data_IF_030875675542
#
_entry.id   IF_030875675542
#
_cell.length_a   1.000
_cell.length_b   1.000
_cell.length_c   1.000
_cell.angle_alpha   90.00
_cell.angle_beta   90.00
_cell.angle_gamma   90.00
#
_symmetry.space_group_name_H-M   'P 1'
#
loop_
_entity.id
_entity.type
_entity.pdbx_description
1 polymer ?
#
# COMPACT_ATOMS: atom_id res chain seq x y z
N UNK A 1 9.16 -13.31 30.01
CA UNK A 1 8.52 -12.08 29.05
C UNK A 1 9.34 -11.16 29.76
N UNK A 2 10.64 -10.28 28.92
CA UNK A 2 10.63 -9.27 29.15
C UNK A 2 10.66 -8.86 28.35
N UNK A 3 9.93 -7.61 29.54
CA UNK A 3 9.36 -6.04 29.23
C UNK A 3 10.56 -5.54 27.99
N UNK A 4 9.82 -5.26 26.48
CA UNK A 4 10.32 -4.65 25.82
C UNK A 4 10.93 -2.76 25.88
N UNK A 5 12.17 -2.85 26.33
CA UNK A 5 12.67 -1.84 26.61
C UNK A 5 13.07 -0.59 25.81
N UNK A 6 11.77 0.38 25.72
CA UNK A 6 11.51 1.25 24.66
C UNK A 6 12.67 2.17 24.43
N UNK A 7 13.40 2.63 25.65
CA UNK A 7 14.55 3.39 25.95
C UNK A 7 15.35 3.44 25.36
N UNK A 8 15.75 2.19 24.46
CA UNK A 8 17.11 2.16 22.88
C UNK A 8 16.55 2.43 21.45
N UNK A 9 15.63 3.17 21.31
CA UNK A 9 15.27 3.82 20.02
C UNK A 9 16.08 4.70 19.87
N UNK A 10 17.34 4.56 19.39
CA UNK A 10 18.12 5.48 18.87
C UNK A 10 17.42 7.15 18.43
N UNK A 11 17.33 7.94 18.25
CA UNK A 11 16.97 9.06 18.09
C UNK A 11 17.43 8.90 16.45
N UNK A 12 16.12 9.32 15.75
CA UNK A 12 16.31 8.87 14.27
C UNK A 12 16.37 10.82 13.82
N UNK A 13 17.77 10.68 12.88
CA UNK A 13 18.24 12.35 13.28
C UNK A 13 17.26 12.74 11.96
N UNK A 14 15.80 12.15 11.39
CA UNK A 14 15.10 12.92 10.64
C UNK A 14 13.82 11.46 11.41
N UNK A 15 12.38 11.79 10.83
CA UNK A 15 10.90 10.64 11.03
C UNK A 15 11.67 10.01 9.66
N UNK A 16 10.52 8.38 10.32
CA UNK A 16 10.49 8.02 9.01
C UNK A 16 10.09 7.72 8.18
N UNK A 17 10.68 7.35 6.80
CA UNK A 17 9.65 7.88 5.59
C UNK A 17 8.85 6.52 5.10
N UNK A 18 7.46 6.21 5.59
CA UNK A 18 7.25 5.36 5.11
C UNK A 18 5.93 4.85 4.10
N UNK A 19 6.33 4.28 2.86
CA UNK A 19 5.19 4.00 1.56
C UNK A 19 4.27 3.59 2.40
N UNK A 20 3.01 3.92 2.21
CA UNK A 20 1.96 3.60 2.48
C UNK A 20 0.84 2.61 1.52
N UNK A 21 0.56 1.50 1.55
CA UNK A 21 0.18 0.93 0.15
C UNK A 21 -1.37 0.52 0.59
N UNK A 22 -2.31 0.56 0.33
CA UNK A 22 -3.63 1.12 0.70
C UNK A 22 -4.15 -0.38 -0.22
N UNK A 23 -5.24 -1.08 0.24
CA UNK A 23 -5.93 -2.44 -0.13
C UNK A 23 -6.50 -2.31 -1.11
N UNK A 24 -7.20 -3.09 -2.08
CA UNK A 24 -8.25 -3.22 -2.90
C UNK A 24 -9.31 -2.68 -2.59
N UNK A 25 -10.02 -2.08 -3.66
CA UNK A 25 -10.69 -0.96 -3.64
C UNK A 25 -11.17 0.33 -2.40
N UNK A 26 -9.99 0.59 -2.41
CA UNK A 26 -9.53 1.84 -1.55
C UNK A 26 -8.90 2.68 -2.50
N UNK A 27 -8.40 3.76 -1.96
CA UNK A 27 -7.16 4.54 -2.59
C UNK A 27 -6.33 5.36 -1.25
N UNK A 28 -5.34 5.84 -2.16
CA UNK A 28 -4.21 6.57 -1.17
C UNK A 28 -4.89 7.62 0.18
N UNK A 29 -6.10 8.54 -0.38
CA UNK A 29 -6.95 9.31 0.76
C UNK A 29 -7.45 8.38 1.47
N UNK A 30 -8.02 7.71 1.52
CA UNK A 30 -8.97 6.86 2.26
C UNK A 30 -8.38 5.60 3.00
N UNK A 31 -7.04 5.26 2.75
CA UNK A 31 -5.94 4.81 3.63
C UNK A 31 -5.26 5.58 4.79
N UNK A 32 -5.38 6.68 4.24
CA UNK A 32 -4.47 7.97 4.92
C UNK A 32 -5.57 8.66 5.96
N UNK A 33 -6.67 8.14 5.86
CA UNK A 33 -7.96 8.13 6.60
C UNK A 33 -8.41 6.90 7.81
N UNK A 34 -8.06 6.18 7.05
CA UNK A 34 -8.21 4.81 8.38
C UNK A 34 -6.96 4.21 8.92
N UNK A 35 -5.84 5.16 8.31
CA UNK A 35 -4.39 5.04 9.36
C UNK A 35 -4.76 5.89 10.20
N UNK A 36 -6.22 6.96 10.51
CA UNK A 36 -5.39 8.29 11.20
C UNK A 36 -5.12 7.74 12.91
N UNK A 37 -5.68 7.24 13.62
CA UNK A 37 -5.31 6.43 14.90
C UNK A 37 -3.72 5.78 15.47
N UNK A 38 -3.46 5.24 13.86
CA UNK A 38 -1.71 4.79 14.27
C UNK A 38 -1.38 5.36 13.85
N UNK A 39 -1.30 6.95 13.02
CA UNK A 39 -0.24 8.09 12.60
C UNK A 39 -0.73 8.67 13.80
N UNK A 40 -1.51 8.89 14.74
CA UNK A 40 -1.65 9.91 15.62
C UNK A 40 -0.95 9.25 16.89
N UNK A 41 -1.01 8.02 17.14
CA UNK A 41 -0.07 7.05 18.03
C UNK A 41 1.35 7.41 17.93
N UNK A 42 1.65 6.86 16.79
CA UNK A 42 3.56 7.29 16.29
C UNK A 42 3.42 8.53 16.36
N UNK A 43 2.92 9.33 15.96
CA UNK A 43 3.46 10.95 15.85
C UNK A 43 4.33 11.45 14.74
N UNK A 44 4.06 12.78 14.85
CA UNK A 44 5.02 13.15 13.45
C UNK A 44 6.79 13.32 13.67
N UNK A 45 7.03 13.18 15.07
CA UNK A 45 8.52 12.94 15.64
C UNK A 45 9.06 11.91 14.90
N UNK A 46 8.42 10.81 15.10
CA UNK A 46 8.69 9.38 14.52
C UNK A 46 8.56 9.13 12.90
N UNK A 47 7.52 9.34 12.16
CA UNK A 47 6.92 9.09 10.94
C UNK A 47 6.54 9.92 10.32
N UNK A 48 6.69 9.94 8.93
CA UNK A 48 6.02 10.31 8.00
C UNK A 48 5.55 9.35 6.63
N UNK A 49 4.21 9.37 6.43
CA UNK A 49 3.59 8.50 5.68
C UNK A 49 3.29 9.05 4.42
N UNK A 50 3.57 8.38 3.46
CA UNK A 50 3.04 8.90 2.11
C UNK A 50 2.12 7.61 1.40
N UNK A 51 0.96 8.15 1.15
CA UNK A 51 0.04 7.60 0.54
C UNK A 51 -0.03 7.05 -1.24
N UNK A 52 0.49 6.78 -1.83
CA UNK A 52 0.58 6.40 -3.15
C UNK A 52 -1.05 5.94 -3.34
N UNK A 53 -1.58 6.01 -4.93
CA UNK A 53 -2.84 5.70 -5.24
C UNK A 53 -2.62 4.62 -6.65
N UNK A 54 -2.96 3.18 -5.97
CA UNK A 54 -2.85 2.18 -7.34
C UNK A 54 -3.38 2.62 -8.56
N UNK A 55 -2.86 2.38 -9.36
CA UNK A 55 -3.20 3.34 -10.64
C UNK A 55 -4.65 2.27 -11.44
N UNK A 56 -4.89 1.02 -11.00
CA UNK A 56 -6.00 0.43 -12.05
C UNK A 56 -7.12 0.92 -11.43
N UNK A 57 -8.42 1.33 -12.16
CA UNK A 57 -9.79 1.50 -11.39
C UNK A 57 -10.46 -0.06 -10.92
N UNK A 58 -10.91 0.07 -10.13
CA UNK A 58 -12.07 -0.86 -9.44
C UNK A 58 -14.00 -1.31 -10.30
N UNK A 59 -13.72 -2.07 -11.06
CA UNK A 59 -15.52 -1.92 -11.11
C UNK A 59 -16.18 -1.87 -9.98
N UNK A 60 -17.50 -1.19 -9.80
CA UNK A 60 -18.45 -0.43 -9.10
C UNK A 60 -19.29 -1.80 -8.44
N UNK A 61 -19.47 -2.04 -7.30
CA UNK A 61 -19.97 -2.79 -6.15
C UNK A 61 -21.59 -3.18 -6.72
N UNK A 62 -22.23 -3.08 -7.75
CA UNK A 62 -23.45 -2.61 -8.06
C UNK A 62 -23.88 -1.54 -8.67
N UNK A 63 -25.15 -1.00 -9.45
CA UNK A 63 -25.74 -0.21 -10.10
C UNK A 63 -25.84 1.04 -9.15
N UNK A 64 -25.95 0.61 -7.53
CA UNK A 64 -26.18 1.84 -7.01
C UNK A 64 -24.55 2.54 -5.78
N UNK A 65 -23.72 1.58 -6.54
CA UNK A 65 -22.13 2.24 -6.32
C UNK A 65 -21.75 3.22 -7.79
N UNK A 66 -22.07 3.33 -8.79
CA UNK A 66 -22.06 3.77 -9.77
C UNK A 66 -21.58 5.41 -9.81
N UNK A 67 -20.29 5.64 -9.44
CA UNK A 67 -20.19 7.08 -9.08
C UNK A 67 -19.65 7.81 -7.75
N UNK A 68 -20.28 6.61 -6.74
CA UNK A 68 -19.61 7.21 -5.04
C UNK A 68 -18.08 7.04 -4.77
N UNK A 69 -17.24 6.17 -5.60
CA UNK A 69 -16.32 5.52 -4.32
C UNK A 69 -15.42 5.50 -5.48
N UNK A 70 -13.78 6.30 -5.78
CA UNK A 70 -13.06 6.00 -6.44
C UNK A 70 -11.90 5.25 -6.01
N UNK A 71 -12.09 3.75 -5.68
CA UNK A 71 -11.51 2.46 -5.21
C UNK A 71 -10.70 2.18 -6.50
N UNK A 72 -9.79 1.73 -6.32
CA UNK A 72 -8.26 1.14 -7.07
C UNK A 72 -7.51 -0.31 -6.36
N UNK A 73 -6.87 -0.41 -7.43
CA UNK A 73 -6.54 -1.98 -7.51
C UNK A 73 -4.56 -1.83 -7.44
N UNK A 74 -4.15 -2.96 -7.08
CA UNK A 74 -2.73 -2.85 -7.48
C UNK A 74 -2.89 -4.14 -8.66
N UNK A 75 -3.55 -5.17 -8.55
CA UNK A 75 -3.23 -5.97 -9.57
C UNK A 75 -4.70 -6.66 -9.65
N UNK A 76 -5.11 -7.88 -10.37
CA UNK A 76 -5.90 -8.10 -10.55
C UNK A 76 -6.07 -10.16 -10.64
N UNK A 77 -6.42 -10.66 -10.39
CA UNK A 77 -6.69 -12.12 -10.79
C UNK A 77 -7.62 -12.52 -11.79
N UNK A 78 -8.15 -11.34 -12.29
CA UNK A 78 -9.05 -11.75 -13.30
C UNK A 78 -9.04 -10.27 -14.48
N UNK A 79 -9.45 -10.10 -15.76
CA UNK A 79 -9.75 -8.93 -16.73
C UNK A 79 -10.80 -8.88 -17.10
N UNK A 80 -11.57 -9.19 -16.76
CA UNK A 80 -13.19 -9.48 -17.67
C UNK A 80 -14.39 -10.04 -16.72
N UNK A 81 -14.62 -9.00 -16.19
CA UNK A 81 -14.23 -7.78 -15.60
C UNK A 81 -12.35 -8.14 -14.53
N UNK A 82 -12.49 -6.94 -14.28
CA UNK A 82 -11.17 -6.82 -13.86
C UNK A 82 -11.46 -6.86 -12.53
N UNK A 83 -10.84 -7.96 -11.65
CA UNK A 83 -11.29 -8.23 -10.27
C UNK A 83 -10.81 -8.93 -9.45
N UNK A 84 -10.43 -8.52 -7.87
CA UNK A 84 -9.18 -8.83 -7.19
C UNK A 84 -9.89 -10.05 -5.82
N UNK A 85 -9.43 -11.76 -5.87
CA UNK A 85 -10.34 -12.09 -4.51
C UNK A 85 -9.26 -12.55 -4.16
N UNK A 86 -8.74 -12.78 -2.82
CA UNK A 86 -7.66 -13.02 -2.05
C UNK A 86 -7.66 -14.66 -2.21
N UNK A 87 -8.61 -15.13 -2.08
CA UNK A 87 -9.20 -17.03 -2.51
C UNK A 87 -9.16 -17.70 -3.29
N UNK A 88 -8.87 -16.53 -4.72
CA UNK A 88 -8.72 -17.04 -6.07
C UNK A 88 -7.71 -17.04 -6.35
N UNK A 89 -6.93 -18.37 -7.15
CA UNK A 89 -5.97 -18.23 -7.51
C UNK A 89 -6.04 -17.99 -8.90
N UNK A 90 -4.97 -17.87 -9.57
CA UNK A 90 -4.76 -16.92 -10.68
C UNK A 90 -2.86 -17.38 -11.16
N UNK A 91 -2.80 -17.94 -12.53
CA UNK A 91 -1.27 -17.62 -12.67
C UNK A 91 -0.92 -16.66 -13.02
N UNK A 92 -1.28 -15.70 -13.05
CA UNK A 92 -0.76 -14.41 -13.39
C UNK A 92 -1.14 -13.14 -12.81
N UNK A 93 -0.65 -12.17 -12.53
CA UNK A 93 -1.09 -10.87 -11.92
C UNK A 93 -1.58 -9.94 -12.72
N UNK A 94 -2.66 -9.42 -13.40
CA UNK A 94 -2.55 -8.81 -13.84
C UNK A 94 -2.77 -7.06 -13.50
N UNK A 95 -1.86 -6.50 -14.32
CA UNK A 95 -1.78 -4.99 -13.97
C UNK A 95 -0.31 -4.66 -12.84
N UNK A 96 0.16 -5.63 -12.38
CA UNK A 96 1.18 -5.81 -11.77
C UNK A 96 2.46 -4.79 -12.19
N UNK A 97 2.89 -4.97 -13.21
CA UNK A 97 4.40 -4.55 -13.80
C UNK A 97 3.44 -2.76 -13.86
N UNK A 98 2.46 -2.21 -14.55
CA UNK A 98 1.93 -0.88 -14.19
C UNK A 98 1.91 -0.14 -13.03
N UNK A 99 1.87 -1.27 -11.66
CA UNK A 99 1.56 -0.79 -10.64
C UNK A 99 3.15 -0.61 -10.01
N UNK A 100 4.16 -1.38 -9.99
CA UNK A 100 5.56 -1.36 -10.29
C UNK A 100 5.88 -0.45 -10.81
N UNK A 101 5.95 -0.26 -11.67
CA UNK A 101 5.79 1.51 -12.29
C UNK A 101 5.57 2.63 -11.58
N UNK A 102 4.50 2.77 -11.80
CA UNK A 102 3.76 3.61 -10.65
C UNK A 102 4.61 3.70 -9.55
N UNK A 103 4.94 2.82 -9.19
CA UNK A 103 5.34 2.56 -7.76
C UNK A 103 7.03 3.14 -7.56
N UNK A 104 8.13 2.73 -8.91
CA UNK A 104 8.98 3.16 -9.03
C UNK A 104 9.11 4.84 -8.94
N UNK A 105 8.05 5.29 -10.01
CA UNK A 105 8.24 6.66 -10.43
C UNK A 105 7.83 7.29 -8.88
N UNK A 106 6.77 6.59 -7.90
CA UNK A 106 6.76 7.67 -6.90
C UNK A 106 7.58 7.65 -5.54
N UNK A 107 8.43 6.26 -5.88
CA UNK A 107 9.76 6.12 -5.02
C UNK A 107 10.90 7.23 -5.20
N UNK A 108 10.78 7.10 -6.59
CA UNK A 108 11.89 8.36 -7.14
C UNK A 108 11.63 9.52 -6.92
N UNK A 109 10.22 10.12 -6.88
CA UNK A 109 9.88 11.49 -6.93
C UNK A 109 9.29 12.10 -5.12
N UNK A 110 9.66 10.67 -4.57
CA UNK A 110 9.51 11.04 -2.92
C UNK A 110 10.45 10.30 -2.11
N UNK A 111 10.97 9.47 -2.38
CA UNK A 111 11.80 9.01 -1.76
C UNK A 111 13.44 9.43 -1.30
N UNK A 112 14.16 8.89 -0.69
CA UNK A 112 14.64 7.25 -0.15
C UNK A 112 12.95 6.83 0.95
N UNK A 113 12.64 5.82 1.07
CA UNK A 113 11.88 5.26 1.78
C UNK A 113 12.13 4.48 3.18
N UNK A 114 12.17 4.69 4.38
CA UNK A 114 12.84 3.59 5.34
C UNK A 114 12.11 2.04 5.29
N UNK A 115 10.57 2.32 4.83
CA UNK A 115 10.36 1.39 5.57
C UNK A 115 8.45 0.90 4.40
N UNK A 116 7.82 0.12 4.35
CA UNK A 116 6.30 -0.13 3.49
C UNK A 116 5.35 -0.38 4.50
N UNK A 117 4.46 0.20 4.97
CA UNK A 117 2.86 -0.42 5.73
C UNK A 117 2.31 -0.26 4.22
N UNK A 118 1.79 -2.10 4.23
CA UNK A 118 0.75 -2.27 3.56
C UNK A 118 -0.45 -3.00 4.39
N UNK A 119 -1.49 -2.74 3.49
CA UNK A 119 -2.85 -3.28 4.03
C UNK A 119 -3.49 -4.31 2.64
N UNK A 120 -3.93 -5.65 3.53
CA UNK A 120 -4.44 -6.95 2.69
C UNK A 120 -3.92 -6.68 1.07
N UNK A 121 -4.74 -6.28 -0.15
CA UNK A 121 -3.59 -6.54 -1.45
C UNK A 121 -2.49 -5.73 -1.43
N UNK A 122 -2.13 -4.30 -0.46
CA UNK A 122 -1.00 -3.33 -0.46
C UNK A 122 -0.07 -4.46 0.05
N UNK A 123 -0.60 -5.32 1.29
CA UNK A 123 0.50 -6.37 2.02
C UNK A 123 1.13 -6.88 1.25
N UNK A 124 0.24 -7.59 0.80
CA UNK A 124 0.67 -8.44 -0.56
C UNK A 124 1.62 -7.71 -1.46
N UNK A 125 1.42 -7.07 -2.16
CA UNK A 125 2.09 -5.84 -3.14
C UNK A 125 3.55 -5.86 -2.46
N UNK A 126 3.50 -5.38 -1.30
CA UNK A 126 4.55 -4.79 -0.36
C UNK A 126 5.90 -6.46 -0.41
N UNK A 127 5.24 -7.65 0.05
CA UNK A 127 6.08 -9.09 0.34
C UNK A 127 6.59 -9.41 -1.07
N UNK A 128 5.89 -8.57 -2.12
CA UNK A 128 6.24 -8.96 -3.71
C UNK A 128 7.16 -8.44 -3.75
N UNK A 129 7.06 -7.18 -3.67
CA UNK A 129 8.35 -6.03 -3.94
C UNK A 129 9.64 -6.47 -2.76
N UNK A 130 9.35 -6.65 -1.53
CA UNK A 130 10.45 -7.76 -1.11
C UNK A 130 11.33 -8.28 -2.01
N UNK A 131 10.58 -9.69 -2.17
CA UNK A 131 10.84 -10.93 -3.17
C UNK A 131 11.50 -10.87 -4.48
N UNK A 132 11.07 -9.65 -4.77
CA UNK A 132 11.72 -9.25 -6.12
C UNK A 132 13.25 -8.65 -6.13
N UNK A 133 13.82 -7.87 -5.01
CA UNK A 133 14.81 -7.13 -4.11
C UNK A 133 15.57 -8.16 -3.84
N UNK A 134 14.82 -8.89 -3.68
CA UNK A 134 16.29 -10.18 -2.92
C UNK A 134 17.03 -11.22 -4.58
N UNK A 135 16.52 -10.79 -5.49
CA UNK A 135 16.64 -11.57 -6.86
C UNK A 135 17.04 -10.48 -7.43
N UNK A 136 17.03 -9.01 -7.66
CA UNK A 136 17.91 -8.25 -8.45
C UNK A 136 19.10 -8.05 -8.12
#
# INVERSE_FOLDING_TARGET
>A
MSELDVSQMTSTERPLKLLCLHGYRQNGSMFREKTGAVRKLIGKKWAEFHFPTAPHPTPPLGEESAGAVDGRGWYFCRVNPPFFKSTEWSPEAYGLEESVDSLSAFVLANGPFDGVLGFSQGAALAAILAGMQENG
#
